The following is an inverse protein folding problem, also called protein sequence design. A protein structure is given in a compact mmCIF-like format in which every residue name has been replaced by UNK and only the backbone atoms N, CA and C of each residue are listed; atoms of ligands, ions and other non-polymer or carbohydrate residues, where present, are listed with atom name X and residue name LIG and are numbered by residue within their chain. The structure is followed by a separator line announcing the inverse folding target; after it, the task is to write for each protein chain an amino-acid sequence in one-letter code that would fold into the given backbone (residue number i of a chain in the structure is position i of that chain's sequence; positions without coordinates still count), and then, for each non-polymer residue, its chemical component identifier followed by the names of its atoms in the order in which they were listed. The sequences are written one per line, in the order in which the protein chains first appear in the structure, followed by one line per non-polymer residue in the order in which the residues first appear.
data_IF_185998474968
#
_entry.id   IF_185998474968
#
_cell.length_a   1.000
_cell.length_b   1.000
_cell.length_c   1.000
_cell.angle_alpha   90.00
_cell.angle_beta   90.00
_cell.angle_gamma   90.00
#
_symmetry.space_group_name_H-M   'P 1'
#
loop_
_entity.id
_entity.type
_entity.pdbx_description
1 polymer ?
#
# COMPACT_ATOMS: atom_id res chain seq x y z
N UNK A 1 21.65 -12.59 15.47
CA UNK A 1 20.68 -12.58 13.62
C UNK A 1 21.58 -11.50 12.87
N UNK A 2 22.11 -12.50 11.93
CA UNK A 2 22.96 -11.64 10.89
C UNK A 2 21.80 -11.02 10.21
N UNK A 3 22.22 -9.44 10.22
CA UNK A 3 21.62 -8.17 9.06
C UNK A 3 22.19 -8.58 7.84
N UNK A 4 21.35 -8.99 7.65
CA UNK A 4 21.30 -9.19 5.53
C UNK A 4 21.77 -8.04 4.63
N UNK A 5 22.89 -8.01 4.08
CA UNK A 5 22.70 -7.56 3.15
C UNK A 5 22.02 -6.27 2.08
N UNK A 6 21.70 -5.62 2.42
CA UNK A 6 20.28 -4.62 1.51
C UNK A 6 20.64 -4.54 -0.05
N UNK A 7 21.93 -3.92 0.09
CA UNK A 7 22.45 -3.06 -1.01
C UNK A 7 22.79 -4.46 -2.06
N UNK A 8 23.87 -5.44 -1.43
CA UNK A 8 23.93 -6.32 -2.83
C UNK A 8 21.95 -7.19 -3.43
N UNK A 9 21.37 -7.40 -2.56
CA UNK A 9 20.16 -7.94 -2.71
C UNK A 9 19.11 -6.77 -3.98
N UNK A 10 19.38 -5.70 -3.41
CA UNK A 10 18.60 -5.24 -4.14
C UNK A 10 19.36 -4.61 -5.41
N UNK A 11 20.67 -4.84 -5.62
CA UNK A 11 21.12 -5.01 -6.96
C UNK A 11 20.69 -5.96 -7.86
N UNK A 12 21.12 -7.18 -6.89
CA UNK A 12 20.45 -9.03 -7.73
C UNK A 12 19.10 -8.91 -8.25
N UNK A 13 18.10 -7.84 -7.52
CA UNK A 13 17.28 -7.82 -7.78
C UNK A 13 16.22 -7.09 -9.05
N UNK A 14 17.21 -5.78 -8.84
CA UNK A 14 16.99 -4.32 -10.30
C UNK A 14 17.57 -5.31 -11.34
N UNK A 15 18.60 -5.92 -11.22
CA UNK A 15 18.75 -6.88 -12.77
C UNK A 15 17.88 -7.41 -13.26
N UNK A 16 17.43 -8.48 -12.53
CA UNK A 16 16.17 -9.30 -12.63
C UNK A 16 15.19 -8.51 -13.44
N UNK A 17 14.89 -7.24 -12.62
CA UNK A 17 13.55 -6.58 -13.08
C UNK A 17 14.29 -5.52 -14.34
N UNK A 18 15.36 -5.78 -15.19
CA UNK A 18 15.62 -4.97 -16.26
C UNK A 18 16.37 -4.00 -16.35
N UNK A 19 16.85 -3.77 -14.96
CA UNK A 19 17.42 -2.34 -15.21
C UNK A 19 18.67 -2.67 -15.23
N UNK A 20 19.87 -1.66 -16.07
CA UNK A 20 21.18 -1.59 -16.44
C UNK A 20 21.91 -1.02 -15.45
N UNK A 21 21.61 0.07 -14.82
CA UNK A 21 22.24 0.69 -13.91
C UNK A 21 21.76 0.24 -12.55
N UNK A 22 21.85 -1.03 -12.13
CA UNK A 22 21.11 -1.26 -11.08
C UNK A 22 21.77 -1.37 -9.59
N UNK A 23 23.11 -1.41 -9.73
CA UNK A 23 24.53 -1.24 -8.64
C UNK A 23 24.22 0.49 -8.39
N UNK A 24 23.94 1.39 -8.89
CA UNK A 24 24.02 2.49 -8.30
C UNK A 24 22.54 2.69 -7.65
N UNK A 25 21.63 2.45 -8.35
CA UNK A 25 20.15 2.63 -8.02
C UNK A 25 20.07 1.88 -6.27
N UNK A 26 20.55 0.59 -6.45
CA UNK A 26 20.53 -0.15 -5.06
C UNK A 26 21.07 1.06 -3.98
N UNK A 27 22.30 1.04 -4.45
CA UNK A 27 23.25 2.12 -3.40
C UNK A 27 21.79 3.15 -3.04
N UNK A 28 21.61 3.99 -3.91
CA UNK A 28 20.88 5.34 -3.77
C UNK A 28 19.41 4.98 -2.97
N UNK A 29 19.10 3.85 -3.37
CA UNK A 29 17.27 3.20 -2.44
C UNK A 29 18.42 2.87 -0.86
N UNK A 30 19.13 2.02 -1.05
CA UNK A 30 19.57 1.72 0.75
C UNK A 30 19.94 2.75 1.61
N UNK A 31 20.84 4.13 1.17
CA UNK A 31 20.96 5.23 1.26
C UNK A 31 19.29 6.35 1.97
N UNK A 32 18.73 6.19 0.57
CA UNK A 32 16.90 6.63 1.29
C UNK A 32 17.01 5.92 2.53
N UNK A 33 16.87 5.05 2.41
CA UNK A 33 16.01 4.11 3.70
C UNK A 33 16.72 4.22 5.01
N UNK A 34 18.06 3.95 5.10
CA UNK A 34 19.03 4.76 6.06
C UNK A 34 18.86 6.16 6.96
N UNK A 35 18.45 6.85 5.55
CA UNK A 35 18.22 8.11 5.94
C UNK A 35 17.08 8.90 6.87
N UNK A 36 16.22 7.98 5.76
CA UNK A 36 14.46 8.16 6.16
C UNK A 36 14.56 7.26 7.84
N UNK A 37 14.95 6.38 7.68
CA UNK A 37 14.84 5.80 9.48
C UNK A 37 15.79 6.56 10.00
N UNK A 38 16.70 7.30 10.29
CA UNK A 38 17.53 8.31 10.75
C UNK A 38 16.71 9.44 11.32
N UNK A 39 16.22 10.34 9.97
CA UNK A 39 15.43 11.35 10.14
C UNK A 39 13.82 11.78 10.30
N UNK A 40 13.33 10.43 10.29
CA UNK A 40 11.90 10.79 10.20
C UNK A 40 11.72 10.62 11.51
N UNK A 41 10.71 10.58 12.28
CA UNK A 41 9.07 10.70 13.25
C UNK A 41 9.74 9.16 13.42
N UNK A 42 10.24 9.05 14.84
CA UNK A 42 10.12 7.37 14.98
C UNK A 42 8.36 6.63 15.36
N UNK A 43 7.65 6.56 14.40
CA UNK A 43 6.43 6.01 14.29
C UNK A 43 6.47 4.12 14.40
N UNK A 44 5.54 3.64 15.03
CA UNK A 44 5.13 2.30 15.20
C UNK A 44 4.80 1.58 13.80
N UNK A 45 4.51 1.92 12.85
CA UNK A 45 3.77 1.42 11.71
C UNK A 45 4.70 1.73 10.61
N UNK A 46 5.83 2.28 11.03
CA UNK A 46 7.39 2.83 9.70
C UNK A 46 8.38 1.15 9.66
N UNK A 47 8.04 0.74 8.31
CA UNK A 47 8.51 -0.18 7.91
C UNK A 47 9.85 0.35 6.97
N UNK A 48 11.31 0.19 6.86
CA UNK A 48 12.18 0.18 6.11
C UNK A 48 12.76 -1.41 5.98
N UNK A 49 12.12 -2.32 6.28
CA UNK A 49 13.13 -3.80 6.33
C UNK A 49 13.03 -4.43 4.93
N UNK A 50 13.57 -4.96 5.03
CA UNK A 50 13.95 -6.40 3.71
C UNK A 50 12.26 -6.59 2.98
N UNK A 51 11.45 -7.00 3.59
CA UNK A 51 9.77 -7.12 2.99
C UNK A 51 9.48 -5.64 2.54
N UNK A 52 10.25 -4.36 3.24
CA UNK A 52 9.08 -3.33 2.45
C UNK A 52 10.18 -2.95 1.32
N UNK A 53 11.46 -3.25 1.61
CA UNK A 53 12.21 -3.20 0.26
C UNK A 53 11.94 -3.64 -1.29
N UNK A 54 12.06 -5.05 -0.77
CA UNK A 54 11.46 -6.08 -2.02
C UNK A 54 10.09 -5.87 -2.47
N UNK A 55 9.19 -5.67 -1.94
CA UNK A 55 7.87 -4.70 -2.56
C UNK A 55 8.10 -3.30 -3.52
N UNK A 56 9.16 -2.87 -3.20
CA UNK A 56 9.36 -1.35 -4.10
C UNK A 56 10.23 -1.95 -5.29
N UNK A 57 10.74 -2.76 -5.00
CA UNK A 57 11.60 -3.46 -5.81
C UNK A 57 10.71 -4.40 -7.33
N UNK A 58 9.83 -4.88 -6.74
CA UNK A 58 8.91 -5.85 -7.45
C UNK A 58 7.77 -4.47 -8.58
N UNK A 59 7.31 -3.60 -7.59
CA UNK A 59 6.62 -2.51 -8.35
C UNK A 59 7.91 -1.69 -9.22
N UNK A 60 8.68 -1.43 -8.81
CA UNK A 60 9.88 -0.16 -9.45
C UNK A 60 10.26 -1.41 -11.27
N UNK A 61 10.25 -2.84 -11.28
CA UNK A 61 10.12 -3.77 -12.06
C UNK A 61 8.89 -3.81 -12.86
N UNK A 62 7.44 -3.71 -12.50
CA UNK A 62 6.44 -3.19 -13.25
C UNK A 62 6.44 -1.98 -13.75
N UNK A 63 6.70 -1.24 -13.01
CA UNK A 63 6.50 0.22 -14.15
C UNK A 63 7.74 0.39 -14.82
N UNK A 64 8.70 -0.59 -15.12
CA UNK A 64 9.81 -0.17 -15.88
C UNK A 64 8.91 -1.23 -17.09
N UNK A 65 8.77 -2.56 -17.11
CA UNK A 65 7.94 -3.00 -17.87
C UNK A 65 6.50 -2.36 -18.78
N UNK A 66 5.96 -1.18 -17.48
CA UNK A 66 5.33 -0.51 -18.69
C UNK A 66 4.90 1.13 -18.99
N UNK A 67 6.29 1.43 -18.75
CA UNK A 67 6.93 2.60 -18.94
C UNK A 67 7.75 3.07 -19.44
N UNK A 68 8.09 3.99 -20.68
CA UNK A 68 9.42 4.09 -21.07
C UNK A 68 10.35 5.06 -20.66
N UNK A 69 10.16 5.38 -18.96
CA UNK A 69 10.77 6.41 -18.32
C UNK A 69 12.20 6.00 -18.09
N UNK A 70 13.06 6.98 -17.96
CA UNK A 70 14.28 6.45 -17.44
C UNK A 70 14.35 5.89 -16.04
N UNK A 71 15.49 4.75 -16.11
CA UNK A 71 15.41 4.12 -14.66
C UNK A 71 15.37 4.58 -13.42
N UNK A 72 16.46 5.51 -13.43
CA UNK A 72 16.17 7.05 -11.76
C UNK A 72 14.46 7.15 -11.89
N UNK A 73 13.87 7.38 -12.52
CA UNK A 73 12.51 7.97 -12.88
C UNK A 73 11.36 6.87 -12.10
N UNK A 74 11.28 5.83 -12.65
CA UNK A 74 11.09 4.70 -12.57
C UNK A 74 11.19 4.45 -10.68
N UNK A 75 12.12 4.49 -10.32
CA UNK A 75 12.93 3.79 -9.05
C UNK A 75 12.25 4.66 -8.29
N UNK A 76 12.75 5.91 -8.19
CA UNK A 76 11.90 7.36 -7.85
C UNK A 76 10.62 7.46 -7.52
N UNK A 77 9.94 6.64 -8.93
CA UNK A 77 8.11 6.95 -8.50
C UNK A 77 7.88 5.79 -7.96
N UNK A 78 8.69 4.59 -7.88
CA UNK A 78 8.36 3.39 -7.00
C UNK A 78 8.18 3.52 -5.52
N UNK A 79 9.74 4.25 -5.45
CA UNK A 79 10.23 4.50 -3.93
C UNK A 79 8.97 6.17 -3.44
N UNK A 80 8.91 7.03 -4.20
CA UNK A 80 7.73 7.70 -3.35
C UNK A 80 6.40 6.74 -3.28
N UNK A 81 5.67 6.21 -4.39
CA UNK A 81 4.44 6.07 -3.78
C UNK A 81 4.24 4.52 -2.99
N UNK A 82 5.04 4.50 -2.97
CA UNK A 82 4.71 3.24 -1.65
C UNK A 82 5.13 3.29 -0.49
N UNK A 83 6.29 4.64 -0.43
CA UNK A 83 6.12 4.75 1.00
C UNK A 83 5.65 6.20 1.31
N UNK A 84 5.26 7.33 0.52
CA UNK A 84 4.30 8.56 0.98
C UNK A 84 3.15 8.03 1.65
N UNK A 85 2.25 7.34 1.44
CA UNK A 85 0.99 7.01 2.20
C UNK A 85 1.28 6.36 4.01
N UNK A 86 2.46 5.72 3.90
CA UNK A 86 2.80 5.30 5.03
C UNK A 86 2.78 6.63 6.12
N UNK A 87 3.32 7.75 5.32
CA UNK A 87 4.35 8.93 6.50
C UNK A 87 3.07 9.43 7.13
N UNK A 88 3.28 10.12 8.20
CA UNK A 88 2.45 11.26 8.56
C UNK A 88 2.47 12.57 8.11
N UNK A 89 1.66 13.32 8.26
CA UNK A 89 1.44 14.59 7.68
C UNK A 89 2.77 15.52 7.49
N UNK A 90 3.39 15.65 8.46
CA UNK A 90 4.73 16.24 9.27
C UNK A 90 6.24 15.54 8.05
N UNK A 91 6.06 14.01 8.26
CA UNK A 91 7.16 13.24 7.37
C UNK A 91 7.87 13.55 5.79
N UNK A 92 5.90 13.60 5.47
CA UNK A 92 5.86 13.63 4.12
C UNK A 92 7.35 14.55 3.07
N UNK A 93 7.03 15.87 3.78
CA UNK A 93 7.56 17.08 2.69
C UNK A 93 8.87 16.59 3.12
N UNK A 94 9.97 16.04 4.51
CA UNK A 94 10.99 15.79 4.83
C UNK A 94 11.48 14.60 3.36
N UNK A 95 10.26 13.33 3.45
CA UNK A 95 10.89 12.56 2.84
C UNK A 95 11.06 12.96 1.42
N UNK A 96 10.13 13.92 1.22
CA UNK A 96 10.14 13.84 -0.73
C UNK A 96 11.57 15.26 -0.61
N UNK A 97 12.21 15.88 0.14
CA UNK A 97 13.65 16.57 0.50
C UNK A 97 14.39 15.31 -0.16
N UNK A 98 14.48 14.36 0.57
CA UNK A 98 15.32 13.36 0.77
C UNK A 98 15.56 12.80 -1.00
N UNK A 99 14.04 12.34 -1.20
CA UNK A 99 14.38 12.08 -2.62
C UNK A 99 14.66 13.13 -3.82
N UNK A 100 13.96 14.02 -3.18
CA UNK A 100 14.91 15.24 -4.44
C UNK A 100 16.53 15.13 -4.27
N UNK A 101 17.12 15.21 -2.98
CA UNK A 101 18.11 14.89 -3.01
C UNK A 101 19.46 13.91 -3.54
N UNK A 102 18.67 12.99 -3.48
CA UNK A 102 18.98 11.44 -4.25
C UNK A 102 18.90 11.22 -5.63
N UNK A 103 17.86 12.15 -6.17
CA UNK A 103 17.21 12.09 -7.42
C UNK A 103 17.36 13.37 -8.29
N UNK A 104 18.10 13.77 -8.03
CA UNK A 104 17.92 15.18 -8.76
C UNK A 104 17.64 15.88 -10.25
N UNK A 105 17.14 16.93 -10.59
CA UNK A 105 16.44 17.49 -11.54
C UNK A 105 15.20 16.37 -12.27
N UNK A 106 15.00 15.68 -11.44
CA UNK A 106 13.50 14.58 -11.92
C UNK A 106 12.31 14.86 -11.06
N UNK A 107 11.26 15.44 -12.17
CA UNK A 107 10.16 15.81 -11.34
C UNK A 107 9.09 14.42 -11.80
N UNK A 108 8.44 13.71 -11.51
CA UNK A 108 7.25 12.71 -11.91
C UNK A 108 6.35 12.31 -11.86
N UNK A 109 5.08 13.19 -12.80
CA UNK A 109 3.87 13.12 -12.48
C UNK A 109 3.63 11.95 -11.52
N UNK A 110 2.28 11.80 -10.54
CA UNK A 110 1.53 10.43 -10.04
C UNK A 110 0.96 10.10 -11.49
N UNK A 111 0.91 8.82 -11.16
CA UNK A 111 -0.46 8.15 -12.01
C UNK A 111 -1.79 8.99 -11.84
N UNK A 112 -1.94 9.21 -12.57
CA UNK A 112 -3.91 9.39 -12.84
C UNK A 112 -4.36 8.31 -13.15
N UNK A 113 -5.76 7.93 -11.65
CA UNK A 113 -6.42 6.96 -11.97
C UNK A 113 -7.57 7.76 -12.39
N UNK A 114 -7.49 8.29 -13.87
CA UNK A 114 -8.86 9.47 -14.20
C UNK A 114 -10.32 8.88 -13.06
N UNK A 115 -10.56 7.40 -14.48
CA UNK A 115 -11.85 6.90 -14.53
C UNK A 115 -12.35 6.45 -12.54
N UNK A 116 -10.82 6.19 -11.75
CA UNK A 116 -11.45 5.71 -10.55
C UNK A 116 -11.89 7.23 -9.66
N UNK A 117 -10.68 8.00 -10.13
CA UNK A 117 -11.03 9.18 -9.16
C UNK A 117 -12.33 10.16 -9.28
N UNK A 118 -12.71 10.01 -10.71
CA UNK A 118 -14.35 10.38 -11.18
C UNK A 118 -15.19 9.50 -10.51
N UNK A 119 -15.12 8.43 -10.27
CA UNK A 119 -16.10 7.38 -9.41
C UNK A 119 -15.97 7.21 -8.02
N UNK A 120 -14.58 7.66 -7.67
CA UNK A 120 -14.92 7.95 -6.52
C UNK A 120 -15.44 9.27 -5.64
N UNK A 121 -15.34 10.71 -6.58
CA UNK A 121 -15.81 11.58 -6.91
C UNK A 121 -17.56 11.53 -6.57
N UNK A 122 -17.94 10.83 -7.62
CA UNK A 122 -19.27 10.34 -7.57
C UNK A 122 -19.98 9.90 -6.85
N UNK A 123 -19.63 8.77 -5.75
CA UNK A 123 -20.03 8.09 -5.03
C UNK A 123 -19.69 8.86 -3.65
N UNK A 124 -18.73 9.55 -3.34
CA UNK A 124 -18.54 10.23 -2.21
C UNK A 124 -19.64 11.56 -2.29
N UNK A 125 -20.17 12.08 -3.37
CA UNK A 125 -21.02 13.45 -3.36
C UNK A 125 -22.52 12.88 -3.75
N UNK A 126 -22.91 11.66 -3.94
CA UNK A 126 -24.15 10.47 -3.95
C UNK A 126 -24.58 10.62 -2.46
N UNK A 127 -23.35 10.31 -1.70
CA UNK A 127 -23.65 10.06 -0.13
C UNK A 127 -23.11 10.95 0.79
N UNK A 128 -23.60 12.22 -0.01
CA UNK A 128 -23.50 13.33 0.63
C UNK A 128 -22.14 13.79 1.62
N UNK A 129 -21.07 13.04 1.25
CA UNK A 129 -19.76 13.23 2.26
C UNK A 129 -18.83 14.32 1.68
N UNK A 130 -19.55 15.41 0.72
CA UNK A 130 -18.46 16.60 0.41
C UNK A 130 -18.32 17.28 1.31
N UNK A 131 -17.01 17.71 1.59
CA UNK A 131 -16.42 18.74 2.29
C UNK A 131 -16.71 20.00 2.25
N UNK A 132 -16.93 20.99 2.67
CA UNK A 132 -16.95 22.20 2.09
C UNK A 132 -15.93 22.92 1.74
N UNK A 133 -14.73 22.74 2.45
CA UNK A 133 -13.13 22.80 1.80
C UNK A 133 -12.81 21.80 0.95
N UNK A 134 -12.68 22.51 -0.41
CA UNK A 134 -12.46 21.68 -1.62
C UNK A 134 -10.87 20.95 -1.31
N UNK A 135 -9.71 21.81 -1.23
CA UNK A 135 -8.92 20.78 -0.99
C UNK A 135 -8.47 19.86 0.16
N UNK A 136 -9.45 20.54 1.23
CA UNK A 136 -9.48 19.01 2.19
C UNK A 136 -10.07 17.37 1.46
N UNK A 137 -11.32 17.61 0.65
CA UNK A 137 -12.16 16.92 0.14
C UNK A 137 -11.10 15.91 -0.87
N UNK A 138 -10.51 16.66 -1.69
CA UNK A 138 -9.36 16.40 -2.53
C UNK A 138 -8.33 15.71 -1.90
N UNK A 139 -7.96 15.92 -0.89
CA UNK A 139 -6.86 15.24 0.15
C UNK A 139 -7.62 14.00 0.23
N UNK A 140 -8.76 14.07 0.56
CA UNK A 140 -9.70 12.54 0.89
C UNK A 140 -9.99 11.77 -0.51
N UNK A 141 -10.25 11.99 -1.69
CA UNK A 141 -10.14 11.59 -2.89
C UNK A 141 -8.64 11.14 -2.78
N UNK A 142 -7.96 11.86 -2.78
CA UNK A 142 -6.16 11.34 -2.99
C UNK A 142 -5.81 9.92 -2.23
N UNK A 143 -6.48 9.84 -0.66
CA UNK A 143 -6.50 9.00 0.17
C UNK A 143 -7.66 7.41 -0.05
N UNK A 144 -8.34 7.53 -0.72
CA UNK A 144 -8.85 6.51 -1.64
C UNK A 144 -8.48 6.04 -2.88
N UNK A 145 -7.45 6.53 -3.65
CA UNK A 145 -6.73 6.27 -4.59
C UNK A 145 -5.12 5.66 -3.99
N UNK A 146 -4.90 6.50 -3.04
CA UNK A 146 -3.71 5.43 -2.29
C UNK A 146 -3.79 4.23 -2.22
N UNK A 147 -5.11 4.37 -0.93
CA UNK A 147 -5.63 2.92 -0.58
C UNK A 147 -5.65 1.64 -1.80
N UNK A 148 -6.04 2.65 -2.48
CA UNK A 148 -6.25 1.10 -4.42
C UNK A 148 -4.89 0.59 -4.66
N UNK A 149 -3.56 2.20 -4.94
CA UNK A 149 -2.48 1.72 -5.34
C UNK A 149 -1.49 0.83 -4.26
N UNK A 150 -1.72 0.71 -3.27
CA UNK A 150 -1.64 -0.04 -2.24
C UNK A 150 -1.90 -1.16 -1.92
N UNK A 151 -3.10 -1.24 -2.41
CA UNK A 151 -3.79 -2.65 -2.52
C UNK A 151 -3.36 -3.73 -3.96
N UNK A 152 -3.12 -2.74 -4.87
CA UNK A 152 -2.34 -3.46 -5.85
C UNK A 152 -1.25 -4.04 -5.87
N UNK A 153 -0.37 -3.57 -4.75
CA UNK A 153 1.16 -3.99 -4.55
C UNK A 153 1.30 -5.29 -3.48
N UNK A 154 0.26 -4.93 -2.78
CA UNK A 154 -0.01 -5.80 -1.45
C UNK A 154 -1.45 -6.28 -0.97
N UNK A 155 -1.53 -7.58 -0.90
CA UNK A 155 -2.32 -8.42 -0.56
C UNK A 155 -3.17 -7.89 0.77
N UNK A 156 -2.02 -7.17 2.00
CA UNK A 156 -3.18 -6.65 3.17
C UNK A 156 -2.17 -5.45 3.13
N UNK A 157 -3.47 -4.90 3.94
CA UNK A 157 -3.05 -3.37 3.85
C UNK A 157 -3.87 -2.93 5.17
N UNK A 158 -2.81 -2.19 5.62
CA UNK A 158 -3.45 -1.70 7.70
C UNK A 158 -3.76 -0.16 7.29
N UNK A 159 -5.26 0.33 7.33
CA UNK A 159 -5.39 1.58 7.26
C UNK A 159 -5.38 2.42 9.04
N UNK A 160 -4.37 2.80 9.57
CA UNK A 160 -3.80 3.50 10.19
C UNK A 160 -4.18 5.17 11.07
N UNK A 161 -4.71 5.29 11.75
CA UNK A 161 -5.40 6.79 11.85
C UNK A 161 -6.66 6.90 12.88
N UNK A 162 -6.11 8.08 13.78
CA UNK A 162 -7.34 8.43 14.76
C UNK A 162 -8.96 7.51 14.52
N UNK A 163 -9.30 7.41 15.71
CA UNK A 163 -11.20 7.31 15.93
C UNK A 163 -11.47 8.39 15.09
N UNK A 164 -13.05 8.11 14.40
CA UNK A 164 -13.44 9.17 13.70
C UNK A 164 -12.52 9.77 12.26
N UNK A 165 -11.44 9.16 11.92
CA UNK A 165 -10.64 9.86 10.78
C UNK A 165 -11.06 9.35 9.45
N UNK A 166 -11.99 8.71 9.45
CA UNK A 166 -12.68 8.72 8.18
C UNK A 166 -12.51 7.06 7.60
N UNK A 167 -11.70 6.28 8.24
CA UNK A 167 -11.16 4.88 7.94
C UNK A 167 -12.09 3.93 7.01
N UNK A 168 -13.66 3.74 7.71
CA UNK A 168 -14.70 3.28 7.29
C UNK A 168 -14.85 3.57 5.89
N UNK A 169 -14.96 4.54 5.66
CA UNK A 169 -15.13 5.58 4.89
C UNK A 169 -14.88 5.65 3.35
N UNK A 170 -13.18 5.67 3.19
CA UNK A 170 -12.26 5.36 2.48
C UNK A 170 -12.74 3.88 2.28
N UNK A 171 -12.99 2.53 2.98
CA UNK A 171 -13.37 1.46 2.38
C UNK A 171 -14.21 0.88 1.43
N UNK A 172 -15.66 1.54 2.51
CA UNK A 172 -16.12 1.25 1.45
C UNK A 172 -16.62 2.25 -0.02
N UNK A 173 -16.30 3.66 -0.07
CA UNK A 173 -16.22 4.48 -1.26
C UNK A 173 -15.59 3.77 -1.96
N UNK A 174 -13.88 2.78 -1.77
CA UNK A 174 -13.42 2.32 -2.73
C UNK A 174 -13.83 1.21 -3.03
N UNK A 175 -14.56 0.27 -1.94
CA UNK A 175 -15.67 -0.34 -3.10
C UNK A 175 -16.70 -0.46 -3.82
N UNK A 176 -17.33 0.50 -3.53
CA UNK A 176 -18.17 1.09 -4.32
C UNK A 176 -18.01 1.91 -5.30
N UNK A 177 -16.79 2.35 -5.47
CA UNK A 177 -16.02 3.42 -6.90
C UNK A 177 -15.60 2.32 -7.95
N UNK A 178 -15.06 0.73 -7.44
CA UNK A 178 -14.40 0.09 -8.22
C UNK A 178 -15.94 -0.78 -9.42
N UNK A 179 -17.19 -0.97 -8.48
CA UNK A 179 -18.14 -1.06 -9.52
C UNK A 179 -18.42 0.04 -10.35
N UNK A 180 -17.97 1.22 -9.84
CA UNK A 180 -18.56 2.16 -11.46
C UNK A 180 -17.40 2.32 -12.30
N UNK A 181 -16.02 2.03 -11.85
CA UNK A 181 -15.24 1.81 -12.96
C UNK A 181 -14.57 1.32 -13.80
N UNK A 182 -14.83 -0.11 -13.09
CA UNK A 182 -14.54 -1.12 -13.25
C UNK A 182 -16.02 -1.95 -13.96
N UNK A 183 -16.76 -1.95 -13.43
CA UNK A 183 -17.93 -2.88 -13.27
C UNK A 183 -17.40 -4.43 -12.48
N UNK A 184 -16.40 -3.87 -11.74
CA UNK A 184 -15.85 -4.87 -10.22
C UNK A 184 -17.14 -4.99 -9.26
N UNK A 185 -17.52 -5.61 -8.78
CA UNK A 185 -18.47 -6.21 -7.63
C UNK A 185 -17.56 -6.68 -6.61
N UNK A 186 -16.90 -5.70 -5.47
CA UNK A 186 -16.44 -6.24 -4.20
C UNK A 186 -17.40 -6.09 -2.82
N UNK A 187 -17.36 -7.30 -2.28
CA UNK A 187 -18.04 -7.77 -1.25
C UNK A 187 -17.39 -7.77 0.24
N UNK A 188 -17.39 -6.95 0.92
CA UNK A 188 -16.79 -6.50 2.33
C UNK A 188 -17.26 -7.05 3.50
N UNK A 189 -16.33 -8.10 3.75
CA UNK A 189 -16.53 -8.56 5.39
C UNK A 189 -16.28 -8.30 6.56
N UNK A 190 -16.74 -7.55 7.24
CA UNK A 190 -16.45 -7.09 8.62
C UNK A 190 -16.32 -8.00 9.70
N UNK A 191 -15.36 -7.99 10.40
CA UNK A 191 -14.55 -8.52 11.77
C UNK A 191 -13.79 -8.13 12.86
N UNK A 192 -14.90 -8.08 13.84
CA UNK A 192 -14.06 -7.75 15.07
C UNK A 192 -13.20 -8.99 15.70
N UNK A 193 -11.46 -8.61 15.46
CA UNK A 193 -11.38 -10.37 15.95
C UNK A 193 -11.01 -9.97 17.10
N UNK A 194 -11.47 -8.92 18.45
CA UNK A 194 -11.61 -8.85 19.40
C UNK A 194 -12.80 -9.75 20.45
N UNK A 195 -13.60 -9.14 19.82
CA UNK A 195 -15.24 -9.68 19.68
C UNK A 195 -15.08 -11.05 20.36
N UNK A 196 -14.02 -12.26 20.00
CA UNK A 196 -14.26 -13.28 20.06
C UNK A 196 -12.84 -14.30 20.79
N UNK A 197 -13.03 -14.93 20.76
CA UNK A 197 -11.74 -15.87 21.84
C UNK A 197 -10.81 -16.31 20.30
N UNK A 198 -9.16 -16.78 20.86
CA UNK A 198 -8.32 -16.88 19.25
C UNK A 198 -8.93 -18.41 18.82
N UNK A 199 -9.65 -18.74 20.12
CA UNK A 199 -10.33 -20.34 19.23
C UNK A 199 -11.15 -20.26 18.47
N UNK A 200 -12.50 -19.35 18.88
CA UNK A 200 -13.15 -19.00 18.00
C UNK A 200 -12.95 -18.51 17.05
N UNK A 201 -12.30 -17.40 16.74
CA UNK A 201 -11.33 -16.82 15.85
C UNK A 201 -10.74 -18.02 14.48
N UNK A 202 -9.60 -18.60 15.10
CA UNK A 202 -9.35 -19.53 14.39
C UNK A 202 -10.19 -20.90 14.06
N UNK A 203 -10.36 -21.77 14.92
CA UNK A 203 -10.45 -22.31 14.99
C UNK A 203 -9.81 -23.24 16.14
N UNK A 204 -9.86 -24.64 16.16
CA UNK A 204 -8.96 -25.14 17.47
C UNK A 204 -9.39 -27.44 16.83
N UNK A 205 -8.24 -27.52 16.71
CA UNK A 205 -7.80 -29.03 16.94
C UNK A 205 -7.84 -29.53 18.56
N UNK A 206 -9.45 -30.78 18.24
CA UNK A 206 -9.59 -31.36 19.54
C UNK A 206 -8.84 -32.34 19.96
N UNK A 207 -7.47 -31.62 20.95
CA UNK A 207 -6.55 -32.72 21.41
C UNK A 207 -6.76 -34.30 21.13
N UNK A 208 -8.19 -35.00 21.86
CA UNK A 208 -8.85 -36.03 22.33
C UNK A 208 -9.23 -37.03 20.39
N UNK A 209 -10.21 -36.46 20.06
CA UNK A 209 -11.13 -36.74 18.28
C UNK A 209 -10.11 -36.40 17.75
N UNK A 210 -9.10 -35.50 17.57
CA UNK A 210 -7.60 -34.67 16.28
C UNK A 210 -8.93 -34.20 15.33
N UNK A 211 -10.08 -33.92 15.55
CA UNK A 211 -11.35 -33.19 14.67
C UNK A 211 -11.02 -31.37 14.91
N UNK A 212 -10.76 -30.75 13.63
CA UNK A 212 -10.72 -29.68 13.44
C UNK A 212 -12.43 -29.04 13.51
N UNK A 213 -12.50 -28.12 14.51
CA UNK A 213 -13.42 -26.82 14.62
C UNK A 213 -13.27 -25.45 13.68
N UNK A 214 -13.65 -25.46 12.74
CA UNK A 214 -13.70 -24.17 12.17
C UNK A 214 -14.17 -22.81 12.89
N UNK A 215 -13.22 -21.62 13.08
CA UNK A 215 -13.49 -20.52 13.88
C UNK A 215 -14.39 -19.65 12.71
N UNK A 216 -14.14 -18.71 13.04
CA UNK A 216 -15.71 -17.21 12.29
C UNK A 216 -14.37 -16.94 11.04
N UNK A 217 -13.33 -16.54 11.51
CA UNK A 217 -12.63 -16.15 9.99
C UNK A 217 -12.04 -16.98 9.31
N UNK A 218 -12.06 -18.34 9.72
CA UNK A 218 -11.58 -19.83 8.63
C UNK A 218 -12.49 -19.78 7.81
N UNK A 219 -13.88 -20.01 8.74
CA UNK A 219 -14.85 -20.26 7.71
C UNK A 219 -15.11 -19.37 6.55
N UNK A 220 -15.36 -17.96 7.20
CA UNK A 220 -15.73 -17.01 6.19
C UNK A 220 -14.81 -17.12 5.09
N UNK A 221 -13.29 -17.10 5.30
CA UNK A 221 -12.00 -17.51 4.41
C UNK A 221 -12.57 -18.47 3.36
N UNK A 222 -13.15 -19.73 3.72
CA UNK A 222 -13.49 -20.80 2.73
C UNK A 222 -14.79 -20.54 1.92
N UNK A 223 -15.70 -19.56 2.96
CA UNK A 223 -16.74 -19.56 1.91
C UNK A 223 -16.83 -18.37 1.20
N UNK A 224 -15.76 -17.18 0.88
CA UNK A 224 -15.15 -16.78 -0.12
C UNK A 224 -14.44 -17.16 -1.07
N UNK A 225 -14.01 -17.97 -0.79
CA UNK A 225 -12.92 -18.99 -1.82
C UNK A 225 -13.91 -20.09 -2.85
N UNK A 226 -15.33 -20.55 -2.33
CA UNK A 226 -16.23 -21.27 -2.94
C UNK A 226 -16.31 -20.79 -4.54
N UNK A 227 -16.16 -21.99 -5.17
CA UNK A 227 -16.44 -21.27 -6.81
C UNK A 227 -17.79 -20.62 -6.93
N UNK A 228 -17.72 -19.26 -7.83
CA UNK A 228 -19.02 -18.46 -8.48
C UNK A 228 -19.64 -19.85 -8.79
N UNK A 229 -21.02 -19.97 -8.54
CA UNK A 229 -22.31 -21.01 -9.15
C UNK A 229 -23.05 -19.90 -10.02
#
# INVERSE_FOLDING_TARGET
MIVPDMEEISEIMLFSEGFSNARVLAKKMCVLYKLAREQLSKQHHYDFGLRALKSVLVMAGALKRSSSFSEDMTLMRALRDMNAPKFVYEDVPLFSQLIGDLFPGLDCPRVQHAQLKEAVIEDMKSNGLKHSNVAAFEKQVDKVIQLYETMLTRHTVMLVGPTQGGKSVLIETLANAQKIAFNMVIKIFRLNPKAQTVAELYGVLNPLTREWTDGILSKLFRQINEPLK
#
